data_IF_736491784715
#
_entry.id   IF_736491784715
#
_cell.length_a   1.000
_cell.length_b   1.000
_cell.length_c   1.000
_cell.angle_alpha   90.00
_cell.angle_beta   90.00
_cell.angle_gamma   90.00
#
_symmetry.space_group_name_H-M   'P 1'
#
loop_
_entity.id
_entity.type
_entity.pdbx_description
1 polymer ?
#
# COMPACT_ATOMS: atom_id res chain seq x y z
N UNK A 1 7.57 40.84 -39.51
CA UNK A 1 6.62 40.63 -38.53
C UNK A 1 6.30 39.42 -37.94
N UNK A 2 7.00 39.12 -36.73
CA UNK A 2 7.54 37.27 -36.19
C UNK A 2 6.73 37.15 -35.42
N UNK A 3 6.08 38.10 -34.68
CA UNK A 3 5.09 37.97 -33.44
C UNK A 3 3.85 37.27 -33.65
N UNK A 4 3.22 37.02 -34.57
CA UNK A 4 2.17 36.73 -35.14
C UNK A 4 2.62 34.89 -35.44
N UNK A 5 2.96 34.29 -35.20
CA UNK A 5 3.57 32.93 -35.46
C UNK A 5 3.77 32.49 -34.35
N UNK A 6 4.97 33.06 -33.47
CA UNK A 6 5.44 32.49 -32.24
C UNK A 6 3.81 32.94 -30.90
N UNK A 7 3.05 33.04 -31.08
CA UNK A 7 1.91 34.00 -30.25
C UNK A 7 0.95 32.42 -30.64
N UNK A 8 0.88 32.30 -32.20
CA UNK A 8 -0.32 30.53 -32.34
C UNK A 8 0.79 29.65 -31.89
N UNK A 9 1.83 29.39 -31.70
CA UNK A 9 2.51 28.19 -32.00
C UNK A 9 2.15 27.89 -30.08
N UNK A 10 2.48 29.08 -29.32
CA UNK A 10 2.21 29.25 -27.78
C UNK A 10 0.71 28.42 -27.33
N UNK A 11 0.07 29.11 -28.46
CA UNK A 11 -2.12 29.16 -28.23
C UNK A 11 -1.75 27.83 -27.88
N UNK A 12 -1.53 26.84 -29.88
CA UNK A 12 -1.92 25.31 -30.02
C UNK A 12 -1.00 24.54 -28.59
N UNK A 13 0.16 24.95 -28.18
CA UNK A 13 0.91 24.05 -26.93
C UNK A 13 0.37 23.80 -25.77
N UNK A 14 -0.60 25.28 -25.32
CA UNK A 14 -1.46 25.18 -24.16
C UNK A 14 -2.49 24.91 -24.34
N UNK A 15 -3.02 24.56 -26.09
CA UNK A 15 -4.34 24.07 -26.16
C UNK A 15 -4.03 22.36 -25.74
N UNK A 16 -3.36 22.14 -26.46
CA UNK A 16 -2.43 20.49 -26.32
C UNK A 16 -2.02 19.99 -25.53
N UNK A 17 -0.90 21.04 -24.39
CA UNK A 17 -1.54 20.72 -22.84
C UNK A 17 -2.50 20.36 -21.92
N UNK A 18 -3.44 21.12 -22.24
CA UNK A 18 -4.70 21.50 -21.31
C UNK A 18 -5.41 20.07 -21.65
N UNK A 19 -5.54 19.70 -22.86
CA UNK A 19 -6.21 18.68 -23.79
C UNK A 19 -5.62 17.34 -23.22
N UNK A 20 -4.02 17.23 -23.19
CA UNK A 20 -3.43 16.08 -22.47
C UNK A 20 -3.61 15.70 -20.47
N UNK A 21 -3.81 16.92 -20.08
CA UNK A 21 -4.38 16.43 -18.70
C UNK A 21 -6.21 16.62 -18.79
N UNK A 22 -6.73 17.20 -19.68
CA UNK A 22 -8.47 16.68 -19.31
C UNK A 22 -8.17 15.13 -19.82
N UNK A 23 -7.67 14.27 -20.66
CA UNK A 23 -7.36 12.89 -21.08
C UNK A 23 -6.66 12.21 -19.79
N UNK A 24 -5.87 12.74 -19.46
CA UNK A 24 -4.97 11.83 -18.63
C UNK A 24 -6.42 11.56 -16.98
N UNK A 25 -7.27 12.28 -17.04
CA UNK A 25 -8.07 12.52 -15.98
C UNK A 25 -9.20 11.41 -15.79
N UNK A 26 -9.54 10.80 -17.30
CA UNK A 26 -10.53 10.17 -17.82
C UNK A 26 -10.53 8.69 -17.59
N UNK A 27 -9.84 8.62 -17.23
CA UNK A 27 -9.38 7.03 -16.94
C UNK A 27 -10.36 6.61 -15.64
N UNK A 28 -11.30 6.63 -15.83
CA UNK A 28 -12.98 5.68 -14.91
C UNK A 28 -13.04 4.64 -15.65
N UNK A 29 -12.28 3.65 -15.78
CA UNK A 29 -12.08 2.50 -16.57
C UNK A 29 -13.05 1.46 -15.17
N UNK A 30 -13.76 0.55 -15.24
CA UNK A 30 -14.73 0.10 -14.39
C UNK A 30 -13.74 -1.42 -14.41
N UNK A 31 -12.08 -1.59 -14.68
CA UNK A 31 -11.37 -2.73 -13.89
C UNK A 31 -10.61 -2.71 -12.80
N UNK A 32 -11.56 -1.96 -11.80
CA UNK A 32 -10.58 -2.51 -10.38
C UNK A 32 -11.74 -2.86 -9.19
N UNK A 33 -11.71 -3.55 -8.29
CA UNK A 33 -12.10 -3.87 -7.34
C UNK A 33 -12.14 -2.69 -6.08
N UNK A 34 -12.94 -3.32 -5.41
CA UNK A 34 -13.19 -2.25 -4.08
C UNK A 34 -12.71 -3.30 -2.77
N UNK A 35 -12.79 -2.79 -2.15
CA UNK A 35 -11.83 -3.84 -0.83
C UNK A 35 -12.11 -2.53 0.69
N UNK A 36 -12.53 -3.24 1.46
CA UNK A 36 -12.67 -2.69 3.43
C UNK A 36 -11.21 -3.04 3.72
N UNK A 37 -10.46 -1.63 3.93
CA UNK A 37 -9.63 -1.64 5.28
C UNK A 37 -9.89 -2.02 6.31
N UNK A 38 -9.67 -3.09 7.02
CA UNK A 38 -9.62 -3.69 8.47
C UNK A 38 -8.51 -2.79 9.27
N UNK A 39 -8.57 -1.61 10.11
CA UNK A 39 -7.39 -1.43 11.12
C UNK A 39 -7.19 -2.67 12.24
N UNK A 40 -6.24 -2.80 12.36
CA UNK A 40 -5.49 -3.91 13.18
C UNK A 40 -6.16 -3.85 14.50
N UNK A 41 -6.24 -2.67 14.83
CA UNK A 41 -6.97 -2.92 16.68
C UNK A 41 -8.61 -2.45 16.29
N UNK A 42 -9.17 -2.56 15.33
CA UNK A 42 -10.69 -3.06 15.13
C UNK A 42 -11.14 -3.69 15.30
N UNK A 43 -12.53 -3.87 16.11
CA UNK A 43 -13.41 -5.09 16.32
C UNK A 43 -13.90 -6.22 15.27
N UNK A 44 -13.39 -5.76 13.81
CA UNK A 44 -13.34 -6.52 12.71
C UNK A 44 -12.17 -7.25 12.34
N UNK A 45 -10.97 -6.58 13.11
CA UNK A 45 -9.78 -7.61 13.11
C UNK A 45 -9.28 -8.58 13.61
N UNK A 46 -9.18 -10.18 13.10
CA UNK A 46 -8.86 -11.23 14.05
C UNK A 46 -7.70 -11.08 15.40
N UNK A 47 -7.03 -9.40 14.99
CA UNK A 47 -5.74 -9.47 16.05
C UNK A 47 -6.20 -7.74 16.75
N UNK A 48 -7.70 -7.87 16.86
CA UNK A 48 -8.36 -7.27 18.53
C UNK A 48 -8.05 -7.00 19.77
N UNK A 49 -7.66 -6.72 20.19
CA UNK A 49 -7.27 -7.01 21.10
C UNK A 49 -8.57 -6.27 22.70
N UNK A 50 -9.55 -6.96 22.73
CA UNK A 50 -10.64 -6.34 23.62
C UNK A 50 -9.89 -5.85 24.98
N UNK A 51 -9.37 -6.38 26.08
CA UNK A 51 -8.27 -6.08 27.00
C UNK A 51 -8.15 -4.69 27.07
N UNK A 52 -7.73 -3.87 25.88
CA UNK A 52 -7.14 -2.89 25.98
C UNK A 52 -8.39 -1.51 25.70
N UNK A 53 -7.98 -0.97 26.75
CA UNK A 53 -8.40 0.66 27.19
C UNK A 53 -8.55 1.37 25.50
N UNK A 54 -9.55 2.19 25.39
CA UNK A 54 -9.09 3.19 24.00
C UNK A 54 -7.61 4.30 23.99
N UNK A 55 -7.45 4.55 25.20
CA UNK A 55 -6.08 4.67 25.57
C UNK A 55 -5.08 4.38 25.01
N UNK A 56 -4.97 3.59 25.93
CA UNK A 56 -3.90 2.18 25.36
C UNK A 56 -3.87 1.60 24.18
N UNK A 57 -4.50 1.72 23.24
CA UNK A 57 -4.58 0.91 21.80
C UNK A 57 -3.91 2.41 21.07
N UNK A 58 -4.99 3.49 21.50
CA UNK A 58 -4.54 4.58 20.48
C UNK A 58 -2.63 5.22 21.23
N UNK A 59 -2.11 4.80 22.08
CA UNK A 59 -0.96 4.59 22.91
C UNK A 59 -0.07 3.52 21.85
N UNK A 60 -0.55 2.83 21.60
CA UNK A 60 0.32 1.76 21.07
C UNK A 60 0.31 1.91 19.60
N UNK A 61 -0.75 2.08 18.92
CA UNK A 61 -0.50 2.80 17.52
C UNK A 61 0.33 3.89 17.41
N UNK A 62 0.59 4.95 18.72
CA UNK A 62 1.58 5.90 18.60
C UNK A 62 2.94 5.50 18.33
N UNK A 63 3.41 4.11 19.18
CA UNK A 63 4.57 3.62 19.55
C UNK A 63 4.77 2.95 18.37
N UNK A 64 4.09 2.06 17.39
CA UNK A 64 3.97 1.65 15.86
C UNK A 64 4.74 2.60 14.89
N UNK A 65 3.54 3.62 15.01
CA UNK A 65 4.38 4.46 13.99
C UNK A 65 5.26 5.31 14.36
N UNK A 66 5.68 5.84 15.53
CA UNK A 66 7.20 6.13 15.77
C UNK A 66 8.15 5.10 15.47
N UNK A 67 8.28 3.82 16.10
CA UNK A 67 9.17 3.11 15.25
C UNK A 67 9.51 2.62 13.91
N UNK A 68 8.10 2.79 13.07
CA UNK A 68 8.20 2.93 11.88
C UNK A 68 8.61 3.88 10.92
N UNK A 69 8.66 4.98 11.64
CA UNK A 69 9.26 6.33 11.28
C UNK A 69 10.96 6.58 11.41
N UNK A 70 10.95 6.13 12.75
CA UNK A 70 12.81 5.57 13.01
C UNK A 70 13.37 4.75 12.17
N UNK A 71 12.68 3.64 11.90
CA UNK A 71 12.62 2.56 11.27
C UNK A 71 13.60 3.06 9.50
N UNK A 72 12.18 3.73 9.23
CA UNK A 72 12.49 4.30 7.61
C UNK A 72 13.75 5.68 7.73
N UNK A 73 13.43 6.40 8.68
CA UNK A 73 14.59 7.72 8.77
C UNK A 73 16.38 6.86 8.50
N UNK A 74 16.30 5.37 9.49
CA UNK A 74 17.63 4.82 9.49
C UNK A 74 17.71 4.22 8.25
N UNK A 75 16.69 4.02 7.26
CA UNK A 75 16.75 3.34 5.76
C UNK A 75 17.34 3.94 4.97
N UNK A 76 17.03 5.32 4.98
CA UNK A 76 17.30 6.47 4.15
C UNK A 76 18.43 7.07 4.47
N UNK A 77 19.38 6.76 5.64
CA UNK A 77 20.22 7.38 6.26
C UNK A 77 21.51 6.55 5.50
N UNK A 78 21.01 5.35 5.54
CA UNK A 78 21.77 4.07 4.65
C UNK A 78 21.80 3.91 3.49
N UNK A 79 20.87 4.57 2.97
CA UNK A 79 20.60 4.59 1.21
C UNK A 79 22.12 5.18 0.40
N UNK A 80 22.63 6.03 0.62
CA UNK A 80 23.99 6.39 -0.15
C UNK A 80 25.25 5.77 0.63
N UNK A 81 25.05 4.95 1.81
CA UNK A 81 26.27 4.14 2.26
C UNK A 81 27.17 3.44 1.43
N UNK A 82 28.16 3.58 1.12
CA UNK A 82 28.91 2.22 0.00
C UNK A 82 29.04 0.85 0.78
N UNK A 83 28.62 0.08 -0.04
CA UNK A 83 28.74 -1.25 0.52
C UNK A 83 29.19 -1.88 -0.76
N UNK A 84 30.34 -2.89 -0.30
CA UNK A 84 31.06 -3.89 -0.99
C UNK A 84 30.53 -4.75 -1.69
N UNK A 85 28.73 -4.97 -1.30
CA UNK A 85 27.96 -6.36 -2.06
C UNK A 85 27.31 -5.42 -2.35
N UNK A 86 27.12 -4.42 -2.86
CA UNK A 86 25.93 -3.63 -3.17
C UNK A 86 25.05 -2.94 -2.51
N UNK A 87 23.68 -2.88 -3.24
CA UNK A 87 22.82 -2.55 -1.97
C UNK A 87 21.95 -3.47 -1.77
N UNK A 88 22.30 -3.43 -0.02
CA UNK A 88 21.57 -4.15 0.76
C UNK A 88 20.17 -3.60 1.43
N UNK A 89 19.24 -4.19 0.97
CA UNK A 89 18.12 -4.36 1.86
C UNK A 89 18.03 -4.94 2.44
N UNK A 90 17.79 -4.58 4.11
CA UNK A 90 17.25 -5.34 5.17
C UNK A 90 15.91 -5.75 5.12
N UNK A 91 15.68 -7.10 5.45
CA UNK A 91 14.05 -7.68 5.63
C UNK A 91 14.15 -7.64 6.99
N UNK A 92 13.54 -6.66 7.50
CA UNK A 92 12.86 -6.76 8.95
C UNK A 92 11.18 -7.12 9.17
N UNK A 93 11.13 -8.15 9.54
CA UNK A 93 9.74 -8.34 9.97
C UNK A 93 9.15 -6.85 10.99
N UNK A 94 7.82 -6.46 10.03
CA UNK A 94 6.85 -5.41 10.75
C UNK A 94 5.57 -5.62 10.60
N UNK A 95 5.40 -5.19 11.97
CA UNK A 95 3.71 -5.39 11.85
C UNK A 95 3.12 -4.74 11.01
N UNK A 96 1.77 -5.33 10.75
CA UNK A 96 0.82 -4.32 9.57
C UNK A 96 0.07 -3.51 10.57
N UNK A 97 -0.65 -2.66 9.81
CA UNK A 97 -1.41 -1.56 9.93
C UNK A 97 -3.42 -1.95 10.12
N UNK A 98 -3.46 -2.08 8.55
CA UNK A 98 -4.59 -2.53 8.16
C UNK A 98 -4.59 -3.91 7.15
N UNK A 99 -5.13 -4.55 7.28
CA UNK A 99 -5.51 -5.88 6.44
C UNK A 99 -6.90 -5.61 5.48
N UNK A 100 -6.97 -6.64 4.55
CA UNK A 100 -7.84 -6.71 3.37
C UNK A 100 -8.66 -7.97 3.40
N UNK A 101 -9.91 -7.96 3.45
CA UNK A 101 -10.43 -9.18 3.28
C UNK A 101 -10.59 -9.46 1.46
N UNK A 102 -10.35 -10.93 1.06
CA UNK A 102 -9.92 -10.97 -0.60
C UNK A 102 -10.77 -12.34 -0.87
N UNK A 103 -11.36 -12.74 -2.04
CA UNK A 103 -12.39 -13.90 -1.93
C UNK A 103 -11.66 -14.84 -3.33
N UNK A 104 -11.07 -15.78 -3.04
CA UNK A 104 -9.51 -16.24 -3.88
C UNK A 104 -10.25 -17.78 -5.04
N UNK A 105 -9.88 -18.06 -5.78
CA UNK A 105 -10.52 -19.13 -6.32
C UNK A 105 -12.00 -19.68 -6.39
N UNK A 106 -12.25 -20.88 -6.83
CA UNK A 106 -13.47 -21.05 -7.09
C UNK A 106 -13.79 -22.07 -6.62
N UNK A 107 -14.47 -22.65 -5.98
CA UNK A 107 -15.41 -21.59 -4.99
C UNK A 107 -14.34 -20.88 -4.54
N UNK A 108 -15.08 -19.62 -3.94
CA UNK A 108 -14.44 -18.53 -3.51
C UNK A 108 -14.15 -19.03 -2.13
N UNK A 109 -12.77 -18.55 -1.25
CA UNK A 109 -12.40 -18.87 -0.31
C UNK A 109 -11.53 -17.17 0.18
N UNK A 110 -12.33 -16.96 1.42
CA UNK A 110 -12.01 -16.18 1.89
C UNK A 110 -10.38 -15.78 2.73
N UNK A 111 -9.74 -14.66 2.24
CA UNK A 111 -8.43 -14.70 2.52
C UNK A 111 -8.38 -13.49 3.88
N UNK A 112 -7.22 -13.08 4.13
CA UNK A 112 -6.81 -12.27 4.80
C UNK A 112 -5.21 -11.60 4.49
N UNK A 113 -5.25 -10.29 3.57
CA UNK A 113 -4.14 -10.20 3.00
C UNK A 113 -3.63 -8.48 3.68
N UNK A 114 -2.41 -8.26 3.40
CA UNK A 114 -1.96 -6.84 4.02
C UNK A 114 -1.77 -6.48 2.46
N UNK A 115 -2.28 -4.83 2.18
CA UNK A 115 -2.59 -4.22 1.35
C UNK A 115 -0.30 -3.69 0.60
N UNK A 116 0.47 -4.73 0.22
CA UNK A 116 1.24 -3.53 -0.44
C UNK A 116 1.31 -3.16 -1.70
N UNK A 117 1.53 -1.92 -1.67
CA UNK A 117 1.41 -0.79 -2.27
C UNK A 117 2.94 -0.74 -2.74
N UNK A 118 4.24 -1.31 -2.20
CA UNK A 118 4.94 -1.13 -2.51
C UNK A 118 5.56 -2.43 -3.65
N UNK A 119 5.33 -3.33 -4.47
CA UNK A 119 5.38 -4.22 -5.09
C UNK A 119 4.61 -4.46 -6.03
N UNK A 120 4.44 -4.95 -6.98
CA UNK A 120 3.67 -5.74 -7.58
C UNK A 120 3.39 -7.09 -8.21
N UNK A 121 3.80 -8.16 -6.33
CA UNK A 121 3.28 -9.31 -6.22
C UNK A 121 1.99 -9.19 -5.31
N UNK A 122 1.18 -10.40 -5.49
CA UNK A 122 0.12 -10.88 -4.72
C UNK A 122 0.99 -12.37 -3.97
N UNK A 123 0.88 -12.35 -2.60
CA UNK A 123 1.60 -12.97 -2.14
C UNK A 123 0.02 -13.76 -0.96
N UNK A 124 -0.31 -15.13 -0.58
CA UNK A 124 -1.01 -15.36 -0.20
C UNK A 124 -0.35 -16.46 0.89
N UNK A 125 -0.92 -16.87 1.64
CA UNK A 125 -0.41 -18.00 2.66
C UNK A 125 -1.15 -19.32 2.45
N UNK A 126 -1.06 -19.80 1.58
CA UNK A 126 -1.66 -21.92 1.34
C UNK A 126 -1.19 -22.66 2.37
N UNK A 127 -2.32 -23.51 2.58
CA UNK A 127 -1.67 -24.89 3.33
C UNK A 127 -1.79 -25.78 2.41
N UNK A 128 -0.38 -26.38 1.86
CA UNK A 128 -0.95 -27.81 1.11
C UNK A 128 -1.39 -29.25 1.88
N UNK A 129 -2.35 -28.87 2.12
CA UNK A 129 -3.35 -30.07 3.09
C UNK A 129 -2.91 -30.60 3.87
N UNK A 130 -1.51 -30.38 4.65
CA UNK A 130 -0.93 -31.20 5.53
C UNK A 130 -1.68 -30.40 6.60
N UNK A 131 -2.97 -29.85 6.97
CA UNK A 131 -3.04 -29.22 8.21
C UNK A 131 -3.35 -28.02 8.90
N UNK A 132 -1.70 -27.51 8.29
CA UNK A 132 -1.38 -26.53 8.92
C UNK A 132 -2.29 -25.05 8.87
N UNK A 133 -3.30 -24.35 9.86
CA UNK A 133 -4.00 -23.37 9.39
C UNK A 133 -3.50 -22.54 8.79
N UNK A 134 -3.45 -22.14 7.71
CA UNK A 134 -3.53 -20.73 6.83
C UNK A 134 -4.90 -20.22 7.26
N UNK A 135 -4.22 -18.59 7.76
CA UNK A 135 -5.01 -17.93 8.55
C UNK A 135 -6.70 -17.79 7.91
N UNK A 136 -7.33 -18.69 8.24
CA UNK A 136 -8.84 -19.02 7.84
C UNK A 136 -9.41 -17.87 9.25
N UNK A 137 -9.38 -16.82 8.75
CA UNK A 137 -10.21 -16.07 9.57
C UNK A 137 -11.00 -16.22 10.24
N UNK A 138 -10.84 -15.98 11.68
CA UNK A 138 -11.79 -15.80 12.80
C UNK A 138 -12.68 -14.85 12.20
#
# INVERSE_FOLDING_TARGET
MPGTTTSRALLLAGVVLTAHMFLCTAYVGGDGFSVEFIHRDSVKSPYHEPSLTAHTRVLEAARRSSSRAAALSRSYARADAPSADGAVSELTSRPFEYLMAVNVGTPPTRMLAIADTGSDLIWLNCSNGDGAPGLAAA
#
